data_IF_021105160304
#
_entry.id   IF_021105160304
#
_cell.length_a   1.000
_cell.length_b   1.000
_cell.length_c   1.000
_cell.angle_alpha   90.00
_cell.angle_beta   90.00
_cell.angle_gamma   90.00
#
_symmetry.space_group_name_H-M   'P 1'
#
loop_
_entity.id
_entity.type
_entity.pdbx_description
1 polymer ?
#
# COMPACT_ATOMS: atom_id res chain seq x y z
N UNK A 1 -24.92 -25.45 6.33
CA UNK A 1 -23.24 -25.17 6.80
C UNK A 1 -22.99 -23.63 5.82
N UNK A 2 -22.46 -23.11 7.16
CA UNK A 2 -21.44 -21.56 6.60
C UNK A 2 -19.97 -22.19 5.66
N UNK A 3 -19.81 -21.70 4.52
CA UNK A 3 -18.86 -22.03 3.66
C UNK A 3 -17.39 -21.18 4.27
N UNK A 4 -16.63 -20.93 3.65
CA UNK A 4 -15.60 -20.25 4.61
C UNK A 4 -15.85 -18.54 4.10
N UNK A 5 -16.29 -19.02 2.73
CA UNK A 5 -16.51 -16.89 2.57
C UNK A 5 -17.45 -16.66 3.10
N UNK A 6 -18.66 -17.32 3.58
CA UNK A 6 -19.67 -16.83 4.92
C UNK A 6 -19.20 -16.51 6.42
N UNK A 7 -18.11 -17.03 6.63
CA UNK A 7 -17.31 -17.21 7.86
C UNK A 7 -16.10 -15.50 7.76
N UNK A 8 -16.11 -15.56 6.57
CA UNK A 8 -15.13 -14.52 6.35
C UNK A 8 -16.13 -13.18 6.47
N UNK A 9 -17.50 -13.13 5.54
CA UNK A 9 -18.03 -12.10 5.47
C UNK A 9 -18.67 -11.80 6.80
N UNK A 10 -19.25 -12.56 7.41
CA UNK A 10 -19.19 -12.42 8.96
C UNK A 10 -18.61 -11.71 9.62
N UNK A 11 -17.17 -12.14 9.52
CA UNK A 11 -16.16 -11.60 10.55
C UNK A 11 -15.87 -10.11 9.67
N UNK A 12 -16.46 -9.68 9.02
CA UNK A 12 -16.38 -8.20 8.45
C UNK A 12 -17.46 -7.57 9.03
N UNK A 13 -18.48 -8.17 8.71
CA UNK A 13 -19.55 -8.05 9.42
C UNK A 13 -19.36 -7.24 10.88
N UNK A 14 -18.75 -7.99 11.93
CA UNK A 14 -18.49 -7.88 12.92
C UNK A 14 -17.53 -6.25 12.99
N UNK A 15 -16.59 -6.59 11.97
CA UNK A 15 -15.34 -5.61 11.82
C UNK A 15 -16.06 -4.27 11.62
N UNK A 16 -17.15 -4.43 10.57
CA UNK A 16 -17.92 -3.06 10.27
C UNK A 16 -18.64 -2.39 11.43
N UNK A 17 -19.09 -3.27 12.42
CA UNK A 17 -19.76 -2.78 13.24
C UNK A 17 -18.58 -2.09 14.67
N UNK A 18 -17.89 -2.24 14.69
CA UNK A 18 -16.86 -1.84 15.48
C UNK A 18 -16.55 -3.30 16.31
N UNK A 19 -17.13 -4.08 16.36
CA UNK A 19 -16.52 -5.07 17.50
C UNK A 19 -15.20 -6.08 17.17
N UNK A 20 -14.05 -5.53 17.09
CA UNK A 20 -13.00 -6.06 16.87
C UNK A 20 -12.89 -7.57 17.29
N UNK A 21 -13.03 -7.47 18.31
CA UNK A 21 -13.11 -8.98 19.49
C UNK A 21 -13.45 -10.08 18.59
N UNK A 22 -14.49 -9.48 18.20
CA UNK A 22 -15.40 -11.00 17.22
C UNK A 22 -14.99 -11.04 16.11
N UNK A 23 -14.70 -9.92 15.23
CA UNK A 23 -13.90 -10.05 13.88
C UNK A 23 -12.60 -11.26 14.35
N UNK A 24 -11.62 -10.13 15.06
CA UNK A 24 -10.45 -10.93 15.09
C UNK A 24 -10.68 -12.73 15.45
N UNK A 25 -11.21 -12.81 16.58
CA UNK A 25 -11.67 -14.77 16.64
C UNK A 25 -12.34 -15.03 15.17
N UNK A 26 -13.06 -14.67 14.60
CA UNK A 26 -13.89 -15.33 12.82
C UNK A 26 -12.80 -15.53 12.46
N UNK A 27 -11.34 -14.35 12.33
CA UNK A 27 -10.71 -13.91 11.05
C UNK A 27 -10.12 -14.93 11.29
N UNK A 28 -9.56 -15.06 12.74
CA UNK A 28 -8.77 -16.81 12.76
C UNK A 28 -8.70 -17.61 12.96
N UNK A 29 -10.65 -17.91 12.98
CA UNK A 29 -10.82 -19.39 12.45
C UNK A 29 -11.13 -19.78 10.97
N UNK A 30 -11.12 -18.66 10.57
CA UNK A 30 -10.93 -18.60 8.95
C UNK A 30 -9.44 -19.14 8.61
N UNK A 31 -8.65 -18.33 9.58
CA UNK A 31 -6.94 -18.28 8.80
C UNK A 31 -6.53 -20.07 9.91
N UNK A 32 -7.25 -20.78 10.00
CA UNK A 32 -6.96 -21.87 10.63
C UNK A 32 -7.71 -23.08 9.97
N UNK A 33 -8.15 -22.43 9.05
CA UNK A 33 -8.84 -23.59 8.18
C UNK A 33 -8.56 -23.20 6.94
N UNK A 34 -7.72 -21.78 6.70
CA UNK A 34 -6.88 -22.06 5.16
C UNK A 34 -5.92 -20.80 5.59
N UNK A 35 -4.90 -21.11 6.22
CA UNK A 35 -3.88 -20.26 6.59
C UNK A 35 -3.62 -19.59 5.51
N UNK A 36 -3.22 -19.84 3.84
CA UNK A 36 -3.29 -18.35 3.17
C UNK A 36 -4.25 -17.54 2.20
N UNK A 37 -5.12 -17.51 3.43
CA UNK A 37 -6.42 -16.88 2.75
C UNK A 37 -5.76 -14.85 3.11
N UNK A 38 -5.37 -14.21 2.16
CA UNK A 38 -4.61 -13.45 2.28
C UNK A 38 -5.62 -12.21 3.02
N UNK A 39 -6.99 -11.98 2.46
CA UNK A 39 -7.21 -11.24 2.59
C UNK A 39 -8.14 -10.96 3.96
N UNK A 40 -8.10 -12.39 4.37
CA UNK A 40 -8.48 -12.67 6.31
C UNK A 40 -7.56 -11.84 6.92
N UNK A 41 -6.22 -12.36 6.60
CA UNK A 41 -4.84 -11.73 6.88
C UNK A 41 -4.86 -9.90 7.00
N UNK A 42 -5.31 -9.43 6.05
CA UNK A 42 -5.18 -8.19 5.98
C UNK A 42 -6.00 -7.58 6.89
N UNK A 43 -7.26 -8.47 7.04
CA UNK A 43 -8.49 -8.10 7.78
C UNK A 43 -8.34 -8.05 9.18
N UNK A 44 -7.68 -9.22 9.70
CA UNK A 44 -7.27 -9.47 11.37
C UNK A 44 -6.25 -8.49 11.31
N UNK A 45 -5.06 -8.17 10.58
CA UNK A 45 -4.29 -6.91 10.93
C UNK A 45 -5.22 -5.68 11.00
N UNK A 46 -5.74 -5.02 10.05
CA UNK A 46 -6.61 -4.11 10.74
C UNK A 46 -7.36 -4.23 11.33
N UNK A 47 -8.27 -5.08 12.06
CA UNK A 47 -8.95 -5.51 13.30
C UNK A 47 -7.84 -5.28 14.80
N UNK A 48 -7.00 -6.01 14.48
CA UNK A 48 -6.07 -5.35 16.08
C UNK A 48 -5.36 -3.84 15.29
N UNK A 49 -5.19 -3.58 14.51
CA UNK A 49 -5.02 -1.99 14.95
C UNK A 49 -5.79 -1.03 15.25
N UNK A 50 -7.48 -1.48 14.65
CA UNK A 50 -8.54 -0.56 15.40
C UNK A 50 -8.51 -1.15 16.85
N UNK A 51 -7.94 -1.76 17.36
CA UNK A 51 -8.31 -2.41 18.92
C UNK A 51 -6.64 -1.76 19.68
N UNK A 52 -5.92 -1.19 18.80
CA UNK A 52 -5.00 -0.37 19.57
C UNK A 52 -3.58 -1.56 19.54
N UNK A 53 -3.40 -2.78 19.24
CA UNK A 53 -2.44 -3.95 19.31
C UNK A 53 -1.59 -3.68 18.40
N UNK A 54 -1.11 -2.77 18.26
CA UNK A 54 -0.20 -2.56 17.40
C UNK A 54 0.64 -3.86 16.67
N UNK A 55 1.76 -4.14 17.81
CA UNK A 55 2.10 -5.03 17.89
C UNK A 55 1.67 -6.25 16.69
N UNK A 56 -0.01 -7.11 17.45
CA UNK A 56 -0.46 -8.24 16.90
C UNK A 56 -0.63 -7.66 15.39
N UNK A 57 -1.17 -6.08 15.26
CA UNK A 57 -1.31 -6.40 13.63
C UNK A 57 -0.06 -6.02 12.70
N UNK A 58 0.92 -5.72 13.16
CA UNK A 58 2.08 -6.03 12.46
C UNK A 58 2.41 -7.32 12.43
N UNK A 59 2.68 -8.22 13.19
CA UNK A 59 2.69 -9.69 13.05
C UNK A 59 1.41 -10.08 12.16
N UNK A 60 0.29 -9.40 11.79
CA UNK A 60 -0.74 -10.14 10.83
C UNK A 60 0.00 -9.54 9.42
N UNK A 61 0.32 -8.43 9.73
CA UNK A 61 0.45 -7.30 8.40
C UNK A 61 2.12 -8.00 7.47
N UNK A 62 2.87 -8.64 8.35
CA UNK A 62 3.74 -9.53 7.89
C UNK A 62 3.44 -10.73 7.38
N UNK A 63 2.74 -11.57 7.85
CA UNK A 63 1.77 -12.87 7.67
C UNK A 63 1.45 -12.62 6.21
N UNK A 64 0.40 -11.15 5.85
CA UNK A 64 0.21 -11.24 4.98
C UNK A 64 0.90 -10.81 3.82
N UNK A 65 1.98 -9.91 4.21
CA UNK A 65 3.36 -9.63 2.77
C UNK A 65 3.94 -11.31 2.77
N UNK A 66 4.15 -12.16 3.26
CA UNK A 66 4.78 -13.26 3.06
C UNK A 66 3.60 -13.89 2.17
N UNK A 67 2.55 -13.65 2.41
CA UNK A 67 1.58 -14.42 1.47
C UNK A 67 1.56 -13.65 0.12
N UNK A 68 2.04 -12.45 -0.08
CA UNK A 68 1.67 -12.12 -1.24
C UNK A 68 3.06 -10.67 -1.02
N UNK A 69 4.16 -10.87 -1.06
CA UNK A 69 5.25 -10.13 -0.84
C UNK A 69 4.76 -8.61 -1.86
N UNK A 70 4.24 -8.85 -3.21
CA UNK A 70 4.29 -7.49 -3.86
C UNK A 70 3.17 -6.88 -3.96
N UNK A 71 2.13 -7.14 -2.98
CA UNK A 71 1.11 -6.52 -3.04
C UNK A 71 1.08 -5.33 -2.27
N UNK A 72 -0.01 -4.22 -3.03
CA UNK A 72 0.58 -2.83 -2.28
C UNK A 72 -0.27 -2.84 -1.11
N UNK A 73 -1.41 -3.44 -0.85
CA UNK A 73 -2.64 -3.16 0.37
C UNK A 73 -1.32 -3.97 1.80
N UNK A 74 -0.79 -5.05 1.27
CA UNK A 74 -0.34 -5.38 2.21
C UNK A 74 0.71 -4.49 3.12
N UNK A 75 1.71 -3.92 2.39
CA UNK A 75 2.44 -2.59 2.41
C UNK A 75 2.32 -1.26 2.94
N UNK A 76 0.57 -1.25 2.39
CA UNK A 76 0.26 0.33 3.16
C UNK A 76 -0.39 -0.35 4.82
N UNK A 77 -0.79 -1.30 4.69
CA UNK A 77 -1.03 -1.47 5.96
C UNK A 77 -0.11 -1.70 6.95
N UNK A 78 1.16 -2.05 6.65
CA UNK A 78 2.18 -2.23 7.24
C UNK A 78 3.09 -0.99 7.81
N UNK A 79 2.89 -0.28 6.71
CA UNK A 79 3.06 1.46 6.61
C UNK A 79 2.20 2.03 8.37
N UNK A 80 1.33 2.42 7.89
CA UNK A 80 0.20 2.27 8.68
C UNK A 80 0.55 1.79 10.00
N UNK A 81 0.70 0.93 10.64
CA UNK A 81 0.95 -0.43 11.42
C UNK A 81 1.80 0.53 12.40
N UNK A 82 2.83 0.54 11.51
CA UNK A 82 4.32 1.04 12.19
C UNK A 82 4.76 2.44 12.05
N UNK A 83 3.84 3.05 11.86
CA UNK A 83 3.55 4.69 11.61
C UNK A 83 3.24 4.63 13.11
N UNK A 84 2.15 3.50 13.29
CA UNK A 84 1.20 3.95 14.94
C UNK A 84 1.72 3.36 15.94
N UNK A 85 2.79 2.69 15.71
CA UNK A 85 3.68 2.10 16.38
C UNK A 85 5.15 2.67 16.63
N UNK A 86 5.21 4.04 16.15
CA UNK A 86 6.22 5.32 16.24
C UNK A 86 7.35 4.83 15.49
N UNK A 87 7.52 3.29 14.59
CA UNK A 87 8.85 2.96 13.88
C UNK A 87 8.66 3.57 12.48
N UNK A 88 9.18 5.13 12.60
CA UNK A 88 8.68 5.67 11.15
C UNK A 88 9.75 5.28 10.05
N UNK A 89 10.80 5.04 10.03
CA UNK A 89 12.11 4.79 9.45
C UNK A 89 11.34 3.09 8.80
N UNK A 90 10.71 1.99 9.76
CA UNK A 90 9.78 0.70 8.59
C UNK A 90 8.95 1.09 8.22
N UNK A 91 8.42 2.15 8.65
CA UNK A 91 6.86 2.72 7.56
C UNK A 91 6.97 3.30 6.83
N UNK A 92 8.00 3.82 6.48
CA UNK A 92 8.68 4.88 5.27
C UNK A 92 8.70 3.45 4.16
N UNK A 93 9.54 2.85 4.77
CA UNK A 93 10.19 1.61 3.84
C UNK A 93 8.79 1.12 3.15
N UNK A 94 7.96 0.22 3.78
CA UNK A 94 6.59 -0.04 3.24
C UNK A 94 5.74 0.58 2.54
N UNK A 95 5.72 2.04 2.80
CA UNK A 95 5.04 2.79 2.48
C UNK A 95 5.83 2.96 0.72
N UNK A 96 7.27 2.97 0.87
CA UNK A 96 7.87 3.34 -0.41
C UNK A 96 7.65 2.00 -1.15
N UNK A 97 7.41 0.78 -0.85
CA UNK A 97 7.19 -0.75 -1.36
C UNK A 97 5.45 -0.87 -2.16
N UNK A 98 4.81 -0.06 -1.57
CA UNK A 98 3.61 0.04 -1.72
C UNK A 98 3.54 0.98 -2.70
N UNK A 99 3.94 1.71 -2.72
CA UNK A 99 4.03 2.78 -3.91
C UNK A 99 4.71 2.11 -5.38
N UNK A 100 6.08 1.66 -5.16
CA UNK A 100 6.53 0.38 -6.10
C UNK A 100 5.53 -0.41 -6.66
N UNK A 101 5.25 -1.35 -5.65
CA UNK A 101 3.68 -2.15 -6.04
C UNK A 101 2.69 -1.75 -7.16
N UNK A 102 1.97 -0.39 -6.97
CA UNK A 102 1.38 0.10 -7.64
C UNK A 102 1.59 0.39 -8.94
N UNK A 103 2.72 1.25 -8.88
CA UNK A 103 3.21 1.56 -10.21
C UNK A 103 3.71 0.23 -11.10
N UNK A 104 3.82 -0.77 -10.67
CA UNK A 104 4.21 -1.96 -10.81
C UNK A 104 2.65 -2.16 -11.54
N UNK A 105 1.93 -2.54 -10.78
CA UNK A 105 0.32 -2.63 -11.64
C UNK A 105 -0.09 -2.14 -12.77
N UNK A 106 -0.16 -0.92 -12.64
CA UNK A 106 0.04 0.23 -13.87
C UNK A 106 0.62 -0.08 -14.55
N UNK A 107 1.73 -0.67 -14.87
CA UNK A 107 2.18 -0.75 -15.64
C UNK A 107 2.12 -2.32 -16.83
N UNK A 108 1.44 -3.35 -15.74
CA UNK A 108 1.26 -4.47 -15.96
C UNK A 108 -0.12 -4.18 -16.68
N UNK A 109 -0.91 -3.51 -16.34
CA UNK A 109 -2.66 -3.26 -17.18
C UNK A 109 -2.57 -3.77 -18.40
N UNK A 110 -3.02 -4.70 -18.92
CA UNK A 110 -2.74 -4.93 -20.53
C UNK A 110 -3.91 -4.50 -21.20
N UNK A 111 -3.42 -4.01 -22.60
CA UNK A 111 -4.85 -3.13 -23.36
C UNK A 111 -4.29 -2.05 -23.26
N UNK A 112 -4.81 -1.30 -21.96
CA UNK A 112 -4.76 0.27 -21.63
C UNK A 112 -3.48 0.87 -21.63
N UNK A 113 -2.57 0.28 -21.99
CA UNK A 113 -1.56 0.33 -21.52
C UNK A 113 -0.76 0.53 -22.92
N UNK A 114 -1.34 -0.19 -24.05
CA UNK A 114 -0.91 -0.10 -25.55
C UNK A 114 -1.69 1.00 -26.15
N UNK A 115 -3.20 1.50 -25.80
CA UNK A 115 -3.27 2.30 -26.09
C UNK A 115 -2.35 3.87 -25.86
N UNK A 116 -2.49 3.90 -24.14
CA UNK A 116 -1.86 5.28 -23.72
C UNK A 116 -0.44 5.47 -24.03
N UNK A 117 0.49 4.25 -24.65
CA UNK A 117 1.58 4.25 -24.38
C UNK A 117 1.70 5.08 -25.89
N UNK A 118 0.70 4.80 -26.58
CA UNK A 118 0.97 5.18 -28.50
C UNK A 118 0.76 6.59 -28.73
N UNK A 119 -0.37 6.97 -27.35
CA UNK A 119 -0.77 8.29 -27.57
C UNK A 119 0.41 9.17 -26.65
N UNK A 120 0.84 8.59 -25.36
CA UNK A 120 1.89 9.17 -25.02
C UNK A 120 3.15 9.66 -25.97
N UNK A 121 3.80 8.38 -26.16
CA UNK A 121 5.00 8.27 -27.46
C UNK A 121 4.75 9.46 -28.60
N UNK A 122 3.21 9.75 -28.97
CA UNK A 122 3.56 10.71 -30.18
C UNK A 122 3.40 11.97 -28.99
N UNK A 123 3.21 12.21 -28.17
CA UNK A 123 3.62 13.45 -27.22
C UNK A 123 4.90 13.57 -26.50
N UNK A 124 5.24 12.48 -26.04
CA UNK A 124 6.57 12.51 -25.00
C UNK A 124 7.54 13.48 -26.39
N UNK A 125 7.68 12.86 -27.62
CA UNK A 125 9.00 13.45 -28.69
C UNK A 125 8.74 15.10 -28.44
N UNK A 126 7.76 15.09 -28.83
CA UNK A 126 7.26 17.07 -28.49
C UNK A 126 8.03 17.73 -27.16
N UNK A 127 7.45 17.03 -26.64
CA UNK A 127 7.42 17.73 -24.95
C UNK A 127 8.74 17.52 -24.86
N UNK A 128 9.66 16.52 -25.51
CA UNK A 128 11.13 16.11 -25.29
C UNK A 128 12.00 17.27 -25.92
N UNK A 129 11.23 17.59 -26.73
CA UNK A 129 12.20 18.02 -28.25
C UNK A 129 12.45 19.15 -27.97
N UNK A 130 11.86 20.04 -27.08
CA UNK A 130 12.38 21.23 -26.61
C UNK A 130 13.33 21.38 -25.76
N UNK A 131 14.03 22.10 -26.07
CA UNK A 131 15.42 21.79 -25.61
C UNK A 131 15.31 22.65 -24.06
N UNK A 132 15.92 22.22 -22.98
CA UNK A 132 16.01 22.95 -21.45
C UNK A 132 16.52 24.56 -21.72
N UNK A 133 16.23 25.24 -21.31
CA UNK A 133 16.61 26.50 -21.31
C UNK A 133 18.34 26.08 -20.91
N UNK A 134 19.01 27.34 -21.87
CA UNK A 134 20.64 26.81 -21.86
C UNK A 134 21.14 28.02 -20.62
N UNK A 135 19.85 28.86 -20.08
CA UNK A 135 20.27 29.11 -18.75
C UNK A 135 18.97 29.12 -17.72
N UNK A 136 19.16 28.57 -17.03
CA UNK A 136 17.78 28.50 -16.16
C UNK A 136 17.60 30.08 -15.17
N UNK A 137 16.49 30.52 -15.04
CA UNK A 137 16.18 31.72 -14.67
C UNK A 137 16.97 31.89 -13.50
N UNK A 138 17.86 32.85 -12.98
CA UNK A 138 18.33 32.48 -11.78
C UNK A 138 17.88 32.86 -10.69
N UNK A 139 17.80 32.12 -9.32
CA UNK A 139 16.72 32.10 -8.23
C UNK A 139 17.21 33.10 -7.37
N UNK A 140 16.48 33.98 -6.91
CA UNK A 140 17.04 34.88 -5.77
C UNK A 140 17.68 34.35 -5.03
N UNK A 141 17.73 33.32 -4.18
CA UNK A 141 18.25 32.61 -2.97
C UNK A 141 20.01 32.09 -3.57
N UNK A 142 20.03 31.99 -5.19
CA UNK A 142 21.19 31.57 -5.64
C UNK A 142 22.24 32.96 -5.33
N UNK A 143 21.66 33.85 -6.06
CA UNK A 143 22.69 34.88 -5.97
C UNK A 143 23.05 35.24 -5.09
N UNK A 144 24.50 35.30 -5.88
CA UNK A 144 25.25 35.67 -4.34
C UNK A 144 25.47 37.34 -3.86
N UNK A 145 25.81 38.16 -2.67
CA UNK A 145 25.56 39.18 -2.63
C UNK A 145 26.73 39.84 -4.02
N UNK A 146 26.19 41.07 -4.28
CA UNK A 146 27.40 41.46 -4.86
C UNK A 146 28.96 42.11 -4.08
N UNK A 147 29.82 41.75 -4.60
CA UNK A 147 31.40 41.70 -4.15
C UNK A 147 31.18 43.42 -3.83
N UNK A 148 31.66 43.09 -2.67
CA UNK A 148 32.09 44.32 -1.81
C UNK A 148 33.85 45.15 -1.65
#
# INVERSE_FOLDING_TARGET
MSTLQDQYDDAMFEFSKGDYDSAIGKLRAVLTQEPSHFDAQLALGMAYYRKGDYEAAIAAGHKAEHLRPHEQLAHTNLSLFYMKAGDKKTAEHHGLQARIASWKEDKTAPGEKAAGDSELELVKPKALSTKPPEKFPEMPWKKKPPAK
#
